data_IF_620605608394
#
_entry.id   IF_620605608394
#
_cell.length_a   1.000
_cell.length_b   1.000
_cell.length_c   1.000
_cell.angle_alpha   90.00
_cell.angle_beta   90.00
_cell.angle_gamma   90.00
#
_symmetry.space_group_name_H-M   'P 1'
#
loop_
_entity.id
_entity.type
_entity.pdbx_description
1 polymer ?
#
# COMPACT_ATOMS: atom_id res chain seq x y z
N UNK A 1 7.39 -6.96 -19.70
CA UNK A 1 6.53 -5.95 -19.08
C UNK A 1 6.40 -4.60 -19.80
N UNK A 2 7.48 -4.04 -20.50
CA UNK A 2 7.49 -2.85 -21.50
C UNK A 2 6.51 -3.27 -22.41
N UNK A 3 6.69 -4.20 -23.31
CA UNK A 3 5.44 -4.53 -23.90
C UNK A 3 3.91 -4.89 -24.11
N UNK A 4 3.63 -4.79 -22.77
CA UNK A 4 2.41 -4.94 -22.22
C UNK A 4 1.63 -4.11 -22.13
N UNK A 5 2.31 -2.71 -21.57
CA UNK A 5 1.91 -1.51 -21.35
C UNK A 5 1.80 -0.30 -22.34
N UNK A 6 1.75 -0.77 -23.15
CA UNK A 6 2.14 0.03 -24.59
C UNK A 6 0.78 -0.05 -25.29
N UNK A 7 -0.25 -0.94 -24.93
CA UNK A 7 -1.59 -1.46 -25.96
C UNK A 7 -2.66 -0.52 -24.85
N UNK A 8 -2.62 0.32 -23.49
CA UNK A 8 -3.30 0.81 -23.32
C UNK A 8 -3.07 2.73 -23.77
N UNK A 9 -3.35 2.77 -24.75
CA UNK A 9 -3.56 3.98 -25.17
C UNK A 9 -4.75 4.52 -24.50
N UNK A 10 -4.56 5.17 -23.36
CA UNK A 10 -5.02 6.13 -22.60
C UNK A 10 -5.21 7.62 -24.30
N UNK A 11 -6.34 7.16 -24.84
CA UNK A 11 -6.96 8.17 -26.14
C UNK A 11 -7.36 9.59 -25.61
N UNK A 12 -7.37 9.99 -24.41
CA UNK A 12 -7.83 10.90 -24.39
C UNK A 12 -6.73 12.07 -23.28
N UNK A 13 -5.54 11.95 -23.33
CA UNK A 13 -4.20 12.65 -22.93
C UNK A 13 -3.68 12.96 -24.54
N UNK A 14 -3.23 14.17 -24.72
CA UNK A 14 -2.57 14.44 -25.70
C UNK A 14 -0.98 14.11 -25.44
N UNK A 15 -0.07 13.46 -26.42
CA UNK A 15 1.28 12.32 -26.45
C UNK A 15 2.19 13.54 -25.93
N UNK A 16 1.86 14.68 -26.32
CA UNK A 16 3.03 15.13 -25.58
C UNK A 16 2.99 15.52 -24.35
N UNK A 17 1.77 15.67 -23.55
CA UNK A 17 1.95 15.61 -22.16
C UNK A 17 2.17 14.19 -21.41
N UNK A 18 2.42 12.76 -22.13
CA UNK A 18 2.63 11.45 -21.59
C UNK A 18 4.15 11.48 -22.07
N UNK A 19 4.47 12.46 -22.96
CA UNK A 19 5.86 11.80 -23.89
C UNK A 19 6.65 12.77 -23.15
N UNK A 20 6.59 14.13 -22.69
CA UNK A 20 7.48 14.71 -21.97
C UNK A 20 7.87 14.36 -20.38
N UNK A 21 6.81 14.39 -19.79
CA UNK A 21 6.83 13.44 -18.17
C UNK A 21 7.40 12.51 -18.00
N UNK A 22 7.44 11.17 -19.08
CA UNK A 22 8.21 9.91 -19.48
C UNK A 22 10.08 10.34 -20.02
N UNK A 23 9.68 11.02 -20.35
CA UNK A 23 11.06 11.40 -21.15
C UNK A 23 11.95 12.37 -20.28
N UNK A 24 11.57 13.34 -19.37
CA UNK A 24 11.67 13.83 -18.64
C UNK A 24 12.41 12.77 -17.57
N UNK A 25 11.57 12.21 -16.63
CA UNK A 25 11.48 11.05 -15.86
C UNK A 25 13.18 10.37 -16.17
N UNK A 26 13.24 9.90 -17.36
CA UNK A 26 14.23 8.78 -18.00
C UNK A 26 15.25 9.43 -18.20
N UNK A 27 15.45 11.63 -18.31
CA UNK A 27 16.36 12.09 -18.43
C UNK A 27 17.45 12.12 -16.97
N UNK A 28 16.15 12.01 -16.11
CA UNK A 28 17.01 12.03 -14.31
C UNK A 28 17.34 10.67 -14.40
N UNK A 29 17.17 9.63 -14.75
CA UNK A 29 17.70 8.00 -14.60
C UNK A 29 16.80 7.51 -13.87
N UNK A 30 15.47 7.82 -13.37
CA UNK A 30 14.73 7.58 -12.14
C UNK A 30 13.81 6.75 -12.58
N UNK A 31 13.74 5.48 -12.04
CA UNK A 31 12.40 4.72 -12.83
C UNK A 31 11.67 5.02 -11.41
N UNK A 32 10.13 4.51 -12.11
CA UNK A 32 8.92 4.29 -11.26
C UNK A 32 9.26 4.13 -9.82
N UNK A 33 9.87 2.96 -9.95
CA UNK A 33 10.10 1.92 -8.77
C UNK A 33 11.57 2.57 -7.42
N UNK A 34 12.26 3.33 -8.18
CA UNK A 34 12.99 4.44 -7.21
C UNK A 34 12.26 5.66 -6.29
N UNK A 35 11.54 6.53 -7.48
CA UNK A 35 10.28 6.89 -6.56
C UNK A 35 9.90 6.74 -5.38
N UNK A 36 8.81 5.33 -5.63
CA UNK A 36 8.22 4.48 -4.50
C UNK A 36 9.37 4.10 -3.28
N UNK A 37 10.39 3.43 -3.69
CA UNK A 37 11.25 3.11 -2.45
C UNK A 37 11.98 4.27 -1.87
N UNK A 38 12.29 5.81 -2.81
CA UNK A 38 12.44 6.78 -1.49
C UNK A 38 11.34 7.43 -1.22
N UNK A 39 10.13 7.51 -1.74
CA UNK A 39 9.22 8.22 -1.06
C UNK A 39 8.19 7.76 -0.06
N UNK A 40 7.84 6.48 -0.35
CA UNK A 40 7.12 5.19 0.71
C UNK A 40 7.52 5.19 1.91
N UNK A 41 9.05 4.50 2.23
CA UNK A 41 9.30 4.54 3.80
C UNK A 41 9.20 5.72 4.53
N UNK A 42 9.16 7.11 3.92
CA UNK A 42 9.52 8.00 4.72
C UNK A 42 7.74 8.72 5.04
N UNK A 43 6.94 8.57 4.28
CA UNK A 43 5.54 8.66 4.26
C UNK A 43 4.80 7.86 5.38
N UNK A 44 5.47 6.53 4.99
CA UNK A 44 4.83 5.70 6.25
C UNK A 44 5.13 5.69 7.48
N UNK A 45 6.35 6.03 7.84
CA UNK A 45 7.19 6.32 9.09
C UNK A 45 6.42 7.49 9.60
N UNK A 46 5.58 8.67 8.86
CA UNK A 46 5.25 9.51 9.26
C UNK A 46 4.13 8.93 9.71
N UNK A 47 3.42 9.09 8.84
CA UNK A 47 1.93 7.73 9.56
C UNK A 47 1.86 7.46 10.41
N UNK A 48 2.79 6.10 10.73
CA UNK A 48 3.00 5.85 11.93
C UNK A 48 3.10 6.42 13.24
N UNK A 49 4.13 6.98 12.93
CA UNK A 49 4.24 8.00 14.39
C UNK A 49 2.89 9.21 14.64
N UNK A 50 1.77 9.12 14.07
CA UNK A 50 0.87 9.71 14.75
C UNK A 50 0.12 8.62 15.14
N UNK A 51 0.08 7.60 14.73
CA UNK A 51 -0.77 6.55 15.64
C UNK A 51 -0.76 6.26 17.05
N UNK A 52 -2.16 5.66 17.72
CA UNK A 52 -1.59 5.66 19.00
C UNK A 52 -1.76 4.35 18.89
N UNK A 53 -0.26 3.57 19.13
CA UNK A 53 -0.25 2.19 19.39
C UNK A 53 -0.55 1.67 20.19
N UNK A 54 -0.65 1.90 21.10
CA UNK A 54 -1.68 0.97 22.78
C UNK A 54 -2.82 0.87 21.85
N UNK A 55 -3.44 1.88 22.05
CA UNK A 55 -5.25 1.76 20.98
C UNK A 55 -5.44 1.11 19.98
N UNK A 56 -4.41 0.95 18.96
CA UNK A 56 -4.18 0.37 17.80
C UNK A 56 -4.47 -1.27 18.15
N UNK A 57 -3.00 -1.71 19.11
CA UNK A 57 -2.91 -2.77 19.88
C UNK A 57 -4.31 -3.38 20.61
N UNK A 58 -5.25 -2.65 21.02
CA UNK A 58 -6.16 -2.83 21.21
C UNK A 58 -7.63 -3.26 20.41
N UNK A 59 -7.42 -2.64 19.21
CA UNK A 59 -8.16 -2.77 18.19
C UNK A 59 -7.72 -3.84 17.10
N UNK A 60 -6.67 -4.31 17.49
CA UNK A 60 -6.22 -5.09 16.16
C UNK A 60 -6.59 -5.76 15.24
N UNK A 61 -7.52 -7.09 15.97
CA UNK A 61 -8.38 -7.37 15.47
C UNK A 61 -9.98 -7.42 14.68
N UNK A 62 -9.96 -5.83 14.70
CA UNK A 62 -10.94 -5.08 13.76
C UNK A 62 -10.32 -4.50 13.04
N UNK A 63 -9.24 -4.05 13.10
CA UNK A 63 -8.02 -3.16 11.95
C UNK A 63 -8.01 -4.74 11.12
N UNK A 64 -7.32 -5.41 11.19
CA UNK A 64 -6.92 -6.20 10.64
C UNK A 64 -8.00 -6.98 9.47
N UNK A 65 -9.29 -7.30 10.47
CA UNK A 65 -10.12 -7.46 9.72
C UNK A 65 -10.55 -6.42 8.47
N UNK A 66 -10.69 -5.58 8.71
CA UNK A 66 -11.49 -4.82 7.89
C UNK A 66 -10.79 -4.26 6.86
N UNK A 67 -9.37 -4.04 7.22
CA UNK A 67 -8.13 -3.88 6.14
C UNK A 67 -7.94 -5.29 5.05
N UNK A 68 -8.06 -6.26 5.75
CA UNK A 68 -7.90 -7.40 4.88
C UNK A 68 -9.20 -7.57 3.63
N UNK A 69 -10.33 -7.31 4.57
CA UNK A 69 -11.79 -7.29 3.91
C UNK A 69 -11.92 -6.56 3.01
N UNK A 70 -11.80 -4.89 3.52
CA UNK A 70 -11.72 -4.37 2.11
C UNK A 70 -10.72 -4.73 0.63
N UNK A 71 -9.73 -4.70 1.34
CA UNK A 71 -8.63 -5.06 0.24
C UNK A 71 -9.61 -6.06 -0.93
N UNK A 72 -9.45 -7.12 -0.54
CA UNK A 72 -9.78 -8.06 -1.27
C UNK A 72 -11.44 -8.33 -1.71
N UNK A 73 -12.54 -7.57 -1.12
CA UNK A 73 -13.21 -7.18 -1.59
C UNK A 73 -13.64 -6.01 -2.61
N UNK A 74 -13.02 -5.12 -2.77
CA UNK A 74 -12.44 -4.02 -3.44
C UNK A 74 -11.82 -4.44 -4.67
N UNK A 75 -10.91 -4.99 -4.42
CA UNK A 75 -9.94 -6.12 -5.18
C UNK A 75 -11.38 -7.21 -6.35
N UNK A 76 -11.82 -8.01 -5.75
CA UNK A 76 -12.69 -8.75 -6.39
C UNK A 76 -13.71 -8.28 -6.75
N UNK A 77 -14.22 -6.92 -6.26
CA UNK A 77 -15.41 -6.64 -7.09
C UNK A 77 -15.20 -5.47 -8.15
N UNK A 78 -14.38 -4.60 -7.99
CA UNK A 78 -13.33 -3.74 -9.01
C UNK A 78 -12.73 -5.03 -10.29
N UNK A 79 -11.87 -5.67 -9.89
CA UNK A 79 -11.64 -6.93 -10.85
C UNK A 79 -12.87 -7.30 -11.75
N UNK A 80 -13.82 -7.82 -10.82
CA UNK A 80 -14.98 -8.76 -11.68
C UNK A 80 -15.78 -7.35 -12.34
N UNK A 81 -15.84 -6.07 -12.18
CA UNK A 81 -16.93 -5.05 -13.05
C UNK A 81 -15.56 -4.96 -14.10
N UNK A 82 -14.36 -4.78 -14.07
CA UNK A 82 -13.16 -4.60 -15.51
C UNK A 82 -14.03 -5.93 -16.33
N UNK A 83 -13.54 -6.84 -15.60
CA UNK A 83 -13.56 -8.15 -16.54
C UNK A 83 -15.21 -8.17 -17.36
N UNK A 84 -16.34 -8.07 -16.86
CA UNK A 84 -17.50 -7.71 -17.73
C UNK A 84 -17.74 -6.52 -17.77
N UNK A 85 -17.94 -5.46 -17.72
CA UNK A 85 -17.70 -4.15 -18.45
C UNK A 85 -16.75 -3.90 -19.45
N UNK A 86 -15.87 -3.90 -19.25
CA UNK A 86 -14.34 -3.52 -19.77
C UNK A 86 -13.44 -4.44 -20.86
N UNK A 87 -14.03 -5.72 -20.54
CA UNK A 87 -13.42 -6.63 -21.54
C UNK A 87 -11.79 -6.71 -21.23
N UNK A 88 -11.56 -6.82 -19.71
CA UNK A 88 -10.15 -6.94 -19.66
C UNK A 88 -9.77 -8.51 -19.31
N UNK A 89 -8.83 -9.00 -19.47
CA UNK A 89 -8.21 -9.94 -18.96
C UNK A 89 -8.26 -9.95 -17.16
N UNK A 90 -8.84 -11.12 -16.66
CA UNK A 90 -8.79 -11.67 -15.14
C UNK A 90 -7.30 -10.82 -14.01
N UNK A 91 -5.90 -11.56 -14.59
CA UNK A 91 -5.46 -11.05 -14.04
C UNK A 91 -4.96 -9.79 -14.17
N UNK A 92 -5.05 -8.92 -15.16
CA UNK A 92 -5.18 -7.39 -14.94
C UNK A 92 -5.95 -6.65 -14.69
N UNK A 93 -7.12 -6.86 -14.52
CA UNK A 93 -8.29 -6.76 -14.10
C UNK A 93 -8.23 -6.49 -12.52
N UNK A 94 -7.93 -7.91 -11.94
CA UNK A 94 -7.51 -7.83 -10.57
C UNK A 94 -6.52 -7.55 -9.64
N UNK A 95 -4.85 -6.54 -10.85
CA UNK A 95 -4.43 -5.77 -10.71
C UNK A 95 -4.43 -4.06 -10.66
N UNK A 96 -5.30 -4.05 -11.18
CA UNK A 96 -6.26 -3.12 -11.10
C UNK A 96 -6.75 -2.66 -9.77
N UNK A 97 -7.54 -3.72 -9.90
CA UNK A 97 -8.45 -3.87 -8.61
C UNK A 97 -7.17 -3.80 -7.46
N UNK A 98 -6.37 -4.24 -7.23
CA UNK A 98 -5.52 -3.90 -6.03
C UNK A 98 -5.01 -2.65 -5.56
N UNK A 99 -4.69 -2.16 -6.71
CA UNK A 99 -4.17 -0.34 -6.87
C UNK A 99 -5.12 0.25 -6.23
N UNK A 100 -6.56 -0.07 -7.02
CA UNK A 100 -7.61 1.09 -6.26
C UNK A 100 -8.08 0.48 -4.67
N UNK A 101 -7.80 -0.95 -4.02
CA UNK A 101 -8.29 -1.14 -3.24
C UNK A 101 -7.80 -0.39 -1.65
N UNK A 102 -6.58 0.55 -2.13
CA UNK A 102 -6.08 1.51 -1.19
C UNK A 102 -6.93 2.84 -0.76
N UNK A 103 -6.40 3.38 0.23
CA UNK A 103 -7.64 3.97 0.77
C UNK A 103 -6.90 5.47 1.54
N UNK A 104 -6.79 6.69 1.62
CA UNK A 104 -6.22 7.66 2.38
C UNK A 104 -7.37 8.15 3.02
N UNK A 105 -7.11 7.72 4.93
CA UNK A 105 -7.96 8.18 5.62
C UNK A 105 -8.14 9.64 6.28
N UNK A 106 -7.35 10.45 5.60
CA UNK A 106 -6.72 11.66 6.03
C UNK A 106 -7.77 12.89 6.01
N UNK A 107 -8.82 13.01 5.50
CA UNK A 107 -9.72 13.55 5.12
C UNK A 107 -10.74 13.12 5.61
N UNK A 108 -11.49 11.81 6.15
CA UNK A 108 -12.40 11.27 7.16
C UNK A 108 -11.71 11.63 8.24
N UNK A 109 -10.26 11.12 8.72
CA UNK A 109 -10.34 11.59 10.03
C UNK A 109 -10.25 13.43 10.58
N UNK A 110 -9.93 14.09 9.63
CA UNK A 110 -10.22 15.61 9.89
C UNK A 110 -11.89 15.90 9.90
N UNK A 111 -12.36 15.27 9.06
CA UNK A 111 -13.90 15.63 9.55
C UNK A 111 -14.42 14.53 11.27
N UNK A 112 -13.59 13.43 11.01
CA UNK A 112 -13.90 13.20 12.81
C UNK A 112 -13.18 14.00 13.84
N UNK A 113 -12.50 14.47 13.54
CA UNK A 113 -11.58 15.67 14.35
C UNK A 113 -12.91 16.87 15.01
N UNK A 114 -13.29 17.48 13.60
CA UNK A 114 -14.65 18.26 13.47
C UNK A 114 -15.68 17.64 14.21
N UNK A 115 -16.24 16.98 14.05
CA UNK A 115 -17.36 16.43 14.72
C UNK A 115 -17.60 15.62 16.24
N UNK A 116 -16.22 15.43 16.92
CA UNK A 116 -15.97 15.06 18.05
C UNK A 116 -15.74 13.75 18.15
N UNK A 117 -15.45 13.20 16.88
CA UNK A 117 -15.84 11.91 16.76
C UNK A 117 -14.48 10.66 18.00
N UNK A 118 -15.39 9.93 18.79
CA UNK A 118 -14.29 9.21 19.67
C UNK A 118 -12.97 8.91 19.22
N UNK A 119 -11.88 9.49 19.90
CA UNK A 119 -10.36 8.75 19.47
C UNK A 119 -10.72 7.32 19.16
N UNK A 120 -11.32 5.92 19.52
CA UNK A 120 -11.21 5.18 19.14
C UNK A 120 -11.42 4.82 17.90
N UNK A 121 -12.55 5.21 17.32
CA UNK A 121 -13.22 5.46 15.83
C UNK A 121 -11.96 5.97 15.00
N UNK A 122 -11.10 6.93 14.97
CA UNK A 122 -9.93 7.48 14.54
C UNK A 122 -8.69 6.74 14.50
N UNK A 123 -8.76 6.11 15.52
CA UNK A 123 -7.50 5.20 15.51
C UNK A 123 -7.74 3.63 14.52
N UNK A 124 -9.08 3.33 14.59
CA UNK A 124 -9.73 2.18 13.50
C UNK A 124 -9.10 2.35 12.31
N UNK A 125 -9.49 3.28 11.71
CA UNK A 125 -9.82 4.49 10.29
C UNK A 125 -8.30 4.37 9.93
N UNK A 126 -7.58 5.18 10.82
CA UNK A 126 -5.93 5.38 10.69
C UNK A 126 -5.54 3.88 10.52
N UNK A 127 -5.65 2.78 11.23
CA UNK A 127 -5.01 1.37 11.32
C UNK A 127 -5.10 0.85 10.51
N UNK A 128 -6.71 0.75 10.00
CA UNK A 128 -7.12 0.38 8.75
C UNK A 128 -6.67 0.80 7.50
N UNK A 129 -6.87 2.03 7.17
CA UNK A 129 -5.44 2.47 5.97
C UNK A 129 -4.46 2.34 5.92
N UNK A 130 -3.55 2.24 7.01
CA UNK A 130 -2.01 1.42 7.16
C UNK A 130 -2.19 0.61 6.89
N UNK A 131 -2.84 -0.52 7.25
CA UNK A 131 -2.96 -2.12 7.18
C UNK A 131 -3.28 -2.68 5.56
N UNK A 132 -4.41 -1.79 5.05
CA UNK A 132 -4.70 -1.70 3.85
C UNK A 132 -3.90 -1.57 2.65
N UNK A 133 -3.00 -0.95 3.06
CA UNK A 133 -1.52 -0.43 2.04
C UNK A 133 -1.16 -1.74 1.62
N UNK A 134 -0.65 -2.63 3.35
CA UNK A 134 0.37 -3.36 3.30
C UNK A 134 -0.04 -4.46 2.59
N UNK A 135 -1.46 -4.68 2.77
CA UNK A 135 -2.39 -5.50 2.34
C UNK A 135 -2.64 -5.80 1.00
N UNK A 136 -2.84 -4.63 0.25
CA UNK A 136 -2.91 -4.02 -1.28
C UNK A 136 -1.53 -4.46 -1.60
N UNK A 137 -0.55 -4.09 -1.12
CA UNK A 137 0.59 -4.02 -1.71
C UNK A 137 1.44 -5.71 -1.63
N UNK A 138 1.01 -6.53 -0.84
CA UNK A 138 1.53 -7.81 -0.96
C UNK A 138 0.59 -8.72 -2.02
N UNK A 139 -0.87 -8.33 -1.95
CA UNK A 139 -1.28 -8.75 -3.07
C UNK A 139 -1.39 -8.25 -4.35
N UNK A 140 -0.85 -7.42 -4.53
CA UNK A 140 0.08 -6.79 -6.03
C UNK A 140 0.53 -7.98 -6.07
N UNK A 141 1.96 -7.89 -5.28
CA UNK A 141 3.05 -8.68 -5.46
C UNK A 141 2.41 -9.93 -5.69
N UNK A 142 1.95 -10.62 -5.41
CA UNK A 142 1.08 -12.01 -5.18
C UNK A 142 0.67 -11.95 -6.50
N UNK A 143 -0.39 -11.13 -6.99
CA UNK A 143 -0.92 -11.47 -8.71
C UNK A 143 0.27 -11.33 -9.73
N UNK A 144 1.25 -10.52 -9.47
CA UNK A 144 2.19 -10.16 -10.07
C UNK A 144 3.16 -11.23 -10.28
N UNK A 145 3.35 -12.37 -9.58
CA UNK A 145 4.20 -13.28 -9.22
C UNK A 145 3.36 -14.43 -9.87
N UNK A 146 2.27 -14.02 -10.13
CA UNK A 146 1.75 -15.48 -10.72
C UNK A 146 1.47 -15.54 -12.09
N UNK A 147 1.17 -14.02 -12.46
CA UNK A 147 1.24 -13.58 -13.78
C UNK A 147 2.52 -13.69 -14.51
N UNK A 148 3.22 -14.05 -14.23
CA UNK A 148 4.52 -14.37 -14.32
C UNK A 148 4.99 -15.55 -14.74
N UNK A 149 4.59 -16.05 -13.41
CA UNK A 149 4.99 -17.58 -13.87
C UNK A 149 3.69 -18.66 -14.30
N UNK A 150 2.90 -17.90 -14.98
CA UNK A 150 1.79 -18.55 -15.70
C UNK A 150 1.02 -19.85 -15.10
N UNK A 151 0.74 -19.35 -13.59
CA UNK A 151 0.14 -20.56 -12.82
C UNK A 151 -0.90 -19.81 -11.84
N UNK A 152 -1.64 -18.55 -12.25
CA UNK A 152 -2.48 -17.88 -11.37
C UNK A 152 -3.98 -18.67 -11.56
N UNK A 153 -4.13 -19.87 -10.90
CA UNK A 153 -5.50 -20.46 -11.20
C UNK A 153 -5.88 -20.70 -10.10
N UNK A 154 -5.46 -20.62 -8.82
CA UNK A 154 -6.22 -20.24 -7.55
C UNK A 154 -5.87 -19.43 -6.47
N UNK A 155 -6.91 -18.85 -5.75
CA UNK A 155 -6.49 -18.02 -4.68
C UNK A 155 -5.58 -18.41 -3.37
N UNK A 156 -5.30 -19.97 -3.32
CA UNK A 156 -4.80 -20.52 -2.73
C UNK A 156 -3.00 -20.39 -2.97
N UNK A 157 -2.65 -20.32 -4.33
CA UNK A 157 -2.02 -19.68 -4.81
C UNK A 157 -1.44 -18.56 -4.38
N UNK A 158 -2.17 -17.16 -4.66
CA UNK A 158 -2.12 -15.98 -4.36
C UNK A 158 -1.69 -15.42 -2.50
N UNK A 159 -2.60 -16.47 -1.76
CA UNK A 159 -2.02 -15.99 -0.33
C UNK A 159 -0.82 -16.69 -0.11
N UNK A 160 -0.75 -18.36 -0.59
CA UNK A 160 0.68 -18.59 -0.21
C UNK A 160 1.70 -17.75 -1.03
N UNK A 161 1.71 -16.93 -1.77
CA UNK A 161 2.91 -16.04 -2.66
C UNK A 161 3.14 -14.92 -2.02
N UNK A 162 1.96 -14.01 -0.86
CA UNK A 162 1.60 -13.04 -0.23
C UNK A 162 2.08 -13.16 1.23
N UNK A 163 1.83 -14.22 1.58
CA UNK A 163 2.77 -14.48 3.24
C UNK A 163 3.88 -14.03 3.48
N UNK A 164 5.06 -14.80 2.65
CA UNK A 164 6.74 -14.19 2.29
C UNK A 164 6.62 -12.82 2.83
N UNK A 165 6.14 -12.19 1.46
CA UNK A 165 6.34 -10.63 1.63
C UNK A 165 5.96 -9.84 3.35
N UNK A 166 4.77 -10.78 3.64
CA UNK A 166 4.35 -9.49 4.92
C UNK A 166 4.77 -10.29 5.68
N UNK A 167 5.43 -11.50 6.51
CA UNK A 167 6.45 -11.83 7.26
C UNK A 167 7.61 -11.04 7.00
N UNK A 168 8.25 -10.73 6.03
CA UNK A 168 9.34 -9.99 5.67
C UNK A 168 9.56 -8.99 5.97
N UNK A 169 8.52 -7.93 4.94
CA UNK A 169 8.20 -6.89 5.67
C UNK A 169 8.13 -6.19 7.17
N UNK A 170 6.77 -6.99 7.92
CA UNK A 170 6.68 -7.16 9.42
C UNK A 170 7.85 -7.58 9.97
N UNK A 171 9.18 -8.45 10.27
CA UNK A 171 10.50 -8.65 10.19
C UNK A 171 11.29 -7.54 10.00
N UNK A 172 11.49 -7.01 9.00
CA UNK A 172 12.15 -5.45 8.74
C UNK A 172 11.90 -4.56 9.46
N UNK A 173 10.57 -4.30 9.33
CA UNK A 173 9.98 -2.99 10.66
C UNK A 173 10.16 -3.52 11.40
N UNK A 174 9.67 -4.31 12.46
CA UNK A 174 10.40 -4.41 14.10
C UNK A 174 11.57 -4.72 14.16
N UNK A 175 12.60 -5.26 13.54
CA UNK A 175 14.08 -4.69 13.23
C UNK A 175 14.53 -3.46 13.63
N UNK A 176 14.18 -2.91 12.38
CA UNK A 176 14.24 -1.40 12.40
C UNK A 176 13.47 -0.30 13.72
N UNK A 177 12.84 -0.66 14.26
CA UNK A 177 11.86 0.35 14.82
C UNK A 177 12.92 -0.30 16.69
N UNK A 178 12.74 -1.23 16.59
CA UNK A 178 13.80 -1.90 17.83
C UNK A 178 15.56 -1.39 17.28
N UNK A 179 16.21 -1.32 16.42
CA UNK A 179 17.25 -0.27 16.17
C UNK A 179 16.94 1.04 16.40
N UNK A 180 15.71 1.51 15.69
CA UNK A 180 15.52 3.28 16.04
C UNK A 180 15.26 3.75 17.67
N UNK A 181 14.56 2.42 18.10
CA UNK A 181 14.51 2.56 19.93
C UNK A 181 15.55 3.10 20.42
N UNK A 182 16.37 2.00 20.47
CA UNK A 182 18.16 1.58 21.04
C UNK A 182 18.81 2.90 20.60
N UNK A 183 18.96 3.18 19.21
CA UNK A 183 19.53 4.64 19.11
C UNK A 183 19.46 5.86 19.67
N UNK A 184 17.84 6.08 19.60
CA UNK A 184 17.38 7.24 20.39
C UNK A 184 17.69 6.98 21.76
N UNK A 185 17.85 6.09 22.92
CA UNK A 185 18.03 6.10 23.90
C UNK A 185 19.47 5.64 24.35
N UNK A 186 20.27 5.58 22.86
CA UNK A 186 21.94 6.16 23.21
C UNK A 186 22.11 7.65 22.94
N UNK A 187 21.46 8.39 22.07
CA UNK A 187 21.64 9.76 21.65
C UNK A 187 20.72 10.37 23.50
N UNK A 188 19.95 10.11 24.27
CA UNK A 188 19.08 10.56 25.13
C UNK A 188 19.77 10.63 26.54
N UNK A 189 21.10 9.74 26.09
CA UNK A 189 22.10 9.03 27.43
C UNK A 189 23.27 10.60 27.65
N UNK A 190 23.14 10.93 26.09
CA UNK A 190 24.54 12.11 26.00
C UNK A 190 24.24 12.92 27.24
N UNK A 191 25.46 13.92 27.33
CA UNK A 191 25.61 15.19 28.62
C UNK A 191 24.13 16.24 27.60
N UNK A 192 23.22 16.18 27.86
CA UNK A 192 22.74 17.67 27.65
C UNK A 192 23.37 18.64 28.06
N UNK A 193 24.36 19.43 26.67
CA UNK A 193 24.80 20.59 26.97
C UNK A 193 23.90 21.49 27.43
N UNK A 194 24.10 22.46 28.63
CA UNK A 194 23.78 22.98 28.96
C UNK A 194 24.03 24.53 28.61
#
# INVERSE_FOLDING_TARGET
LAAGLSGISFGLLPETLTGDAAGSMQAFGLRAQDFLVLFLPPLLFSAGLHVDVRMLMDEVWAVFLLAVVAVVVTTGVVGAALVYIGDFGWIAALLLGAIIATTDPAAVVAVFRDLGATKRLRVIVEGESLLNDAAAIALFGALTTLALAGTADTAEAVALSALPAIGIGAGVGIAMARLGWFGFRLLARGPVLE
#
